data_IF_942676789411
#
_entry.id   IF_942676789411
#
_cell.length_a   1.000
_cell.length_b   1.000
_cell.length_c   1.000
_cell.angle_alpha   90.00
_cell.angle_beta   90.00
_cell.angle_gamma   90.00
#
_symmetry.space_group_name_H-M   'P 1'
#
loop_
_entity.id
_entity.type
_entity.pdbx_description
1 polymer ?
#
# COMPACT_ATOMS: atom_id res chain seq x y z
N UNK A 1 0.49 -10.65 22.68
CA UNK A 1 0.43 -9.01 22.41
C UNK A 1 2.13 -8.68 21.73
N UNK A 2 1.88 -8.16 20.49
CA UNK A 2 2.97 -7.75 19.57
C UNK A 2 3.20 -6.13 20.21
N UNK A 3 4.49 -5.65 20.62
CA UNK A 3 4.34 -4.11 21.15
C UNK A 3 4.79 -3.74 19.74
N UNK A 4 4.23 -2.34 19.32
CA UNK A 4 4.17 -1.56 18.18
C UNK A 4 4.26 -0.09 18.09
N UNK A 5 4.01 0.78 17.89
CA UNK A 5 4.80 1.85 16.96
C UNK A 5 3.74 2.55 16.17
N UNK A 6 2.84 3.08 16.16
CA UNK A 6 1.81 3.67 15.59
C UNK A 6 2.27 5.18 14.89
N UNK A 7 2.55 5.82 13.58
CA UNK A 7 2.91 6.77 13.02
C UNK A 7 1.77 7.57 12.58
N UNK A 8 1.14 8.55 12.43
CA UNK A 8 0.42 9.08 11.38
C UNK A 8 1.20 10.32 10.84
N UNK A 9 1.25 10.39 9.90
CA UNK A 9 2.06 11.58 9.11
C UNK A 9 1.39 12.32 7.75
N UNK A 10 1.94 13.41 7.35
CA UNK A 10 2.10 13.34 6.17
C UNK A 10 3.60 14.17 5.28
N UNK A 11 3.78 13.34 3.70
CA UNK A 11 4.89 13.26 3.40
C UNK A 11 4.68 14.07 1.81
N UNK A 12 5.33 15.18 1.56
CA UNK A 12 5.33 15.39 0.38
C UNK A 12 5.88 14.79 -0.91
N UNK A 13 4.72 15.09 -2.34
CA UNK A 13 5.38 14.60 -3.73
C UNK A 13 5.74 15.88 -3.91
N UNK A 14 7.03 15.45 -4.62
CA UNK A 14 7.39 17.07 -5.58
C UNK A 14 6.41 16.90 -7.25
N UNK A 15 6.66 18.09 -7.65
CA UNK A 15 6.51 18.16 -9.17
C UNK A 15 7.53 18.75 -9.53
N UNK A 16 7.44 18.89 -10.87
CA UNK A 16 8.44 18.95 -11.53
C UNK A 16 9.21 20.30 -11.88
N UNK A 17 8.98 21.36 -11.48
CA UNK A 17 9.11 22.85 -10.74
C UNK A 17 10.26 22.53 -9.46
N UNK A 18 10.56 21.48 -8.95
CA UNK A 18 11.31 21.46 -7.32
C UNK A 18 9.89 21.78 -6.35
N UNK A 19 8.78 22.31 -6.31
CA UNK A 19 7.96 22.85 -5.60
C UNK A 19 7.02 21.36 -5.23
N UNK A 20 6.74 21.47 -3.43
CA UNK A 20 5.98 20.37 -3.44
C UNK A 20 4.60 20.73 -4.12
N UNK A 21 4.54 19.85 -4.56
CA UNK A 21 2.68 19.41 -5.72
C UNK A 21 1.54 19.18 -4.67
N UNK A 22 1.84 18.01 -3.94
CA UNK A 22 0.96 17.33 -3.29
C UNK A 22 1.43 17.11 -1.69
N UNK A 23 0.60 17.13 -0.63
CA UNK A 23 1.08 15.87 0.38
C UNK A 23 0.24 15.17 0.88
N UNK A 24 0.76 13.66 0.84
CA UNK A 24 0.25 12.47 1.05
C UNK A 24 0.31 11.86 2.74
N UNK A 25 -0.68 11.70 2.89
CA UNK A 25 -0.74 10.86 4.48
C UNK A 25 -0.73 9.45 4.25
N UNK A 26 0.14 9.34 5.36
CA UNK A 26 0.20 7.77 5.64
C UNK A 26 -0.07 7.42 7.07
N UNK A 27 -0.25 5.88 7.43
CA UNK A 27 -0.28 5.39 8.76
C UNK A 27 0.42 4.07 8.65
N UNK A 28 1.57 4.45 9.71
CA UNK A 28 3.02 3.22 9.68
C UNK A 28 2.91 3.09 10.74
N UNK A 29 2.78 1.30 10.93
CA UNK A 29 3.55 0.13 11.84
C UNK A 29 4.30 -0.45 12.39
N UNK A 30 4.87 0.16 12.88
CA UNK A 30 6.46 -0.80 13.32
C UNK A 30 6.52 -1.80 14.55
N UNK A 31 6.90 -2.78 14.36
CA UNK A 31 7.38 -3.54 16.07
C UNK A 31 8.57 -2.76 16.62
N UNK A 32 8.73 -3.02 18.04
CA UNK A 32 9.49 -2.07 18.38
C UNK A 32 10.16 -3.18 19.23
N UNK A 33 10.18 -4.69 19.29
CA UNK A 33 10.86 -5.52 20.06
C UNK A 33 11.92 -5.87 18.83
N UNK A 34 11.89 -5.65 17.72
CA UNK A 34 12.64 -6.09 16.74
C UNK A 34 13.97 -5.00 16.56
N UNK A 35 15.47 -5.42 16.66
CA UNK A 35 16.04 -4.63 16.50
C UNK A 35 16.84 -4.83 15.21
N UNK A 36 16.71 -6.02 14.17
CA UNK A 36 17.15 -5.72 13.24
C UNK A 36 15.86 -5.81 12.24
N UNK A 37 15.90 -4.44 11.46
CA UNK A 37 15.12 -4.16 10.65
C UNK A 37 15.52 -4.29 9.49
N UNK A 38 16.82 -5.21 9.16
CA UNK A 38 17.17 -5.45 7.56
C UNK A 38 16.49 -6.99 7.63
N UNK A 39 16.37 -7.44 8.61
CA UNK A 39 15.94 -8.42 7.77
C UNK A 39 14.46 -8.44 8.51
N UNK A 40 13.96 -7.44 8.48
CA UNK A 40 12.20 -7.46 9.15
C UNK A 40 11.33 -6.28 7.75
N UNK A 41 10.28 -7.15 7.23
CA UNK A 41 9.72 -6.74 5.60
C UNK A 41 8.93 -5.78 6.06
N UNK A 42 9.13 -4.84 5.08
CA UNK A 42 8.12 -3.68 4.91
C UNK A 42 7.42 -3.99 4.28
N UNK A 43 6.05 -3.67 4.31
CA UNK A 43 4.78 -3.60 3.38
C UNK A 43 4.36 -2.51 3.14
N UNK A 44 4.10 -1.78 1.83
CA UNK A 44 3.25 -0.72 1.12
C UNK A 44 2.18 -1.05 0.70
N UNK A 45 1.25 -0.61 1.34
CA UNK A 45 -0.31 -1.21 1.48
C UNK A 45 -1.21 0.09 0.26
N UNK A 46 -2.23 -0.27 -0.06
CA UNK A 46 -3.11 0.72 -1.17
C UNK A 46 -4.17 -0.30 -1.20
N UNK A 47 -5.20 0.80 -0.91
CA UNK A 47 -6.91 0.10 -1.31
C UNK A 47 -6.91 0.47 -3.10
N UNK A 48 -7.70 0.17 -3.41
CA UNK A 48 -7.86 0.51 -4.99
C UNK A 48 -9.26 1.79 -5.04
N UNK A 49 -10.95 1.49 -5.87
CA UNK A 49 -11.38 2.43 -6.27
C UNK A 49 -11.45 2.67 -7.69
N UNK A 50 -10.27 4.15 -8.51
CA UNK A 50 -9.21 4.17 -7.93
C UNK A 50 -9.03 5.66 -6.63
N UNK A 51 -10.35 6.02 -6.29
CA UNK A 51 -10.57 7.24 -5.55
C UNK A 51 -10.66 6.23 -3.85
N UNK A 52 -10.40 5.45 -3.25
CA UNK A 52 -10.13 5.32 -2.29
C UNK A 52 -8.61 5.40 -1.38
N UNK A 53 -8.86 6.40 0.31
CA UNK A 53 -8.09 6.10 0.82
C UNK A 53 -7.53 4.75 1.61
N UNK A 54 -6.60 4.37 1.96
CA UNK A 54 -6.62 2.93 2.50
C UNK A 54 -6.69 2.41 3.47
N UNK A 55 -7.85 2.90 3.75
CA UNK A 55 -9.20 2.50 5.07
C UNK A 55 -9.38 0.89 5.53
N UNK A 56 -9.99 0.64 4.15
CA UNK A 56 -10.16 -0.45 4.24
C UNK A 56 -8.74 -1.91 4.84
N UNK A 57 -7.67 -1.84 3.75
CA UNK A 57 -6.71 -2.60 4.17
C UNK A 57 -6.17 -2.02 5.58
N UNK A 58 -6.18 -1.13 6.18
CA UNK A 58 -6.00 -0.55 7.35
C UNK A 58 -6.72 -1.54 8.50
N UNK A 59 -8.22 -0.74 8.37
CA UNK A 59 -8.64 -1.32 9.49
C UNK A 59 -9.96 -2.11 9.50
N UNK A 60 -9.39 -2.67 8.17
CA UNK A 60 -11.03 -3.71 7.99
C UNK A 60 -10.01 -5.12 7.58
N UNK A 61 -8.80 -4.92 7.50
CA UNK A 61 -7.73 -6.26 7.41
C UNK A 61 -6.28 -6.78 7.95
N UNK A 62 -5.38 -5.97 7.64
CA UNK A 62 -4.05 -5.96 8.00
C UNK A 62 -3.69 -5.42 8.95
N UNK A 63 -4.24 -4.36 9.48
CA UNK A 63 -3.43 -3.32 10.59
C UNK A 63 -3.97 -4.25 11.94
N UNK A 64 -3.38 -3.13 13.19
CA UNK A 64 -3.38 -3.90 14.32
C UNK A 64 -4.60 -3.99 15.03
N UNK A 65 -5.34 -2.91 14.13
CA UNK A 65 -6.78 -2.84 15.14
C UNK A 65 -8.06 -3.37 13.65
N UNK A 66 -9.14 -3.77 13.96
CA UNK A 66 -10.49 -3.68 13.38
C UNK A 66 -11.42 -3.18 13.75
N UNK A 67 -12.24 -2.65 12.31
CA UNK A 67 -13.62 -2.16 13.17
C UNK A 67 -14.41 -3.28 13.56
N UNK A 68 -15.57 -2.69 14.70
CA UNK A 68 -16.17 -3.59 14.75
C UNK A 68 -17.91 -3.96 14.22
N UNK A 69 -17.32 -4.85 13.17
CA UNK A 69 -18.53 -5.25 12.27
C UNK A 69 -18.47 -6.59 12.21
N UNK A 70 -20.06 -7.13 12.19
CA UNK A 70 -20.78 -8.39 11.61
C UNK A 70 -20.28 -8.89 10.50
N UNK A 71 -20.38 -10.42 10.66
CA UNK A 71 -20.36 -10.82 9.71
C UNK A 71 -20.71 -10.29 8.06
N UNK A 72 -21.77 -9.94 7.81
CA UNK A 72 -22.47 -9.11 6.96
C UNK A 72 -22.01 -7.65 6.83
N UNK A 73 -20.92 -7.01 8.00
CA UNK A 73 -20.04 -6.05 7.48
C UNK A 73 -20.77 -4.38 7.99
N UNK A 74 -21.99 -5.21 8.99
CA UNK A 74 -22.70 -3.94 10.29
C UNK A 74 -22.08 -3.24 10.81
N UNK A 75 -21.88 -2.05 11.16
CA UNK A 75 -21.29 -1.74 12.19
C UNK A 75 -22.24 -2.09 13.85
N UNK A 76 -21.42 -2.95 14.47
CA UNK A 76 -22.01 -3.61 15.72
C UNK A 76 -21.63 -2.20 16.83
N UNK A 77 -22.74 -2.27 18.07
CA UNK A 77 -22.95 -1.38 19.02
C UNK A 77 -21.78 -2.17 20.27
N UNK A 78 -20.94 -1.50 21.11
CA UNK A 78 -20.93 0.23 20.84
C UNK A 78 -19.83 -0.21 19.81
N UNK A 79 -19.77 0.81 18.59
CA UNK A 79 -19.01 1.32 18.30
C UNK A 79 -17.71 1.45 18.34
N UNK A 80 -17.11 1.34 17.55
CA UNK A 80 -15.30 1.28 18.04
C UNK A 80 -14.84 0.09 16.89
N UNK A 81 -13.28 -0.12 17.50
CA UNK A 81 -12.41 -0.71 16.86
C UNK A 81 -11.93 -1.90 18.36
N UNK A 82 -11.39 -2.86 17.65
CA UNK A 82 -11.06 -4.03 18.59
C UNK A 82 -9.62 -4.09 18.00
N UNK A 83 -8.73 -4.99 18.82
CA UNK A 83 -7.53 -6.15 18.54
C UNK A 83 -7.89 -6.78 17.41
N UNK A 84 -6.46 -6.80 16.21
CA UNK A 84 -6.79 -7.44 15.34
C UNK A 84 -5.59 -8.74 15.49
N UNK A 85 -6.50 -10.22 15.67
CA UNK A 85 -5.72 -11.56 16.01
C UNK A 85 -4.75 -11.73 14.75
N UNK A 86 -5.06 -11.54 13.40
CA UNK A 86 -4.54 -11.82 12.26
C UNK A 86 -3.84 -10.51 11.53
N UNK A 87 -3.61 -9.37 11.95
CA UNK A 87 -2.87 -8.34 12.22
C UNK A 87 -1.22 -8.88 11.35
N UNK A 88 -0.80 -8.58 10.18
CA UNK A 88 0.20 -8.97 9.45
C UNK A 88 1.59 -8.07 10.13
N UNK A 89 1.50 -7.17 11.21
CA UNK A 89 2.33 -7.24 12.39
C UNK A 89 3.17 -8.20 12.53
N UNK A 90 2.70 -9.39 12.75
CA UNK A 90 3.71 -10.67 13.38
C UNK A 90 4.71 -10.79 12.57
N UNK A 91 4.82 -10.42 11.03
CA UNK A 91 5.95 -11.13 10.34
C UNK A 91 6.21 -9.84 9.39
N UNK A 92 6.11 -8.39 9.70
CA UNK A 92 6.28 -7.51 8.90
C UNK A 92 6.05 -5.92 9.45
N UNK A 93 6.63 -4.88 9.33
CA UNK A 93 5.89 -3.43 9.29
C UNK A 93 5.33 -3.11 8.06
N UNK A 94 4.47 -2.61 8.31
CA UNK A 94 3.45 -1.76 7.32
C UNK A 94 2.89 -0.73 7.25
N UNK A 95 3.00 0.01 5.97
CA UNK A 95 2.46 1.32 5.88
C UNK A 95 1.34 1.61 4.94
N UNK A 96 0.03 2.51 5.30
CA UNK A 96 -0.95 2.19 4.31
C UNK A 96 -1.03 4.00 3.80
N UNK A 97 -0.86 4.15 2.45
CA UNK A 97 -0.68 4.98 2.25
C UNK A 97 -2.04 5.81 1.47
N UNK A 98 -2.51 7.18 1.70
CA UNK A 98 -3.32 7.55 1.35
C UNK A 98 -3.17 8.04 -0.09
N UNK A 99 -3.74 7.54 -1.53
CA UNK A 99 -3.10 8.33 -2.86
C UNK A 99 -3.57 9.90 -2.96
N UNK A 100 -2.97 10.56 -3.85
CA UNK A 100 -3.59 11.73 -4.41
C UNK A 100 -5.22 12.42 -4.08
N UNK A 101 -5.77 13.28 -2.99
CA UNK A 101 -7.38 13.26 -2.84
C UNK A 101 -7.85 12.10 -2.39
N UNK A 102 -7.27 11.49 -1.89
CA UNK A 102 -7.74 10.24 -1.01
C UNK A 102 -7.84 10.95 0.78
N UNK A 103 -8.72 10.41 1.29
CA UNK A 103 -8.55 10.39 2.77
C UNK A 103 -8.35 12.04 3.19
N UNK A 104 -6.84 11.98 3.83
CA UNK A 104 -6.26 13.27 4.23
C UNK A 104 -5.13 13.91 3.61
N UNK A 105 -5.28 12.97 2.31
CA UNK A 105 -4.06 13.34 1.18
C UNK A 105 -4.85 14.66 0.07
N UNK A 106 -4.12 15.71 -0.17
CA UNK A 106 -4.32 16.64 -0.94
C UNK A 106 -2.98 17.26 -2.01
N UNK A 107 -3.61 17.83 -2.85
CA UNK A 107 -2.89 18.55 -3.90
C UNK A 107 -2.36 20.38 -2.99
N UNK A 108 -1.40 20.32 -2.71
CA UNK A 108 -1.04 21.82 -2.45
C UNK A 108 -0.43 22.49 -2.94
N UNK A 109 -0.21 22.07 -4.12
CA UNK A 109 0.26 23.85 -5.04
C UNK A 109 -0.45 23.90 -6.44
N UNK A 110 -1.37 25.18 -5.96
CA UNK A 110 -2.13 25.77 -6.84
C UNK A 110 -2.06 25.41 -8.58
N UNK A 111 -0.85 25.54 -8.38
CA UNK A 111 -0.15 25.40 -9.98
C UNK A 111 -0.12 23.72 -10.35
N UNK A 112 -0.62 23.15 -9.77
CA UNK A 112 -0.67 21.89 -9.85
C UNK A 112 -2.13 21.31 -10.34
N UNK A 113 -1.82 20.80 -11.95
CA UNK A 113 -2.76 20.16 -12.55
C UNK A 113 -3.35 18.40 -11.98
N UNK A 114 -4.42 18.59 -12.08
CA UNK A 114 -4.93 17.03 -11.66
C UNK A 114 -4.11 15.90 -12.86
N UNK A 115 -3.86 16.22 -13.65
CA UNK A 115 -3.43 15.34 -15.14
C UNK A 115 -1.71 14.91 -14.36
N UNK A 116 -1.68 15.98 -13.64
CA UNK A 116 0.05 14.74 -12.85
C UNK A 116 -0.35 13.72 -11.73
N UNK A 117 -1.24 13.50 -11.33
CA UNK A 117 -2.15 12.85 -10.79
C UNK A 117 -2.74 11.60 -10.80
N UNK A 118 -3.40 12.05 -11.73
CA UNK A 118 -4.92 11.16 -12.26
C UNK A 118 -4.41 10.56 -13.54
N UNK A 119 -4.29 8.96 -13.77
CA UNK A 119 -3.94 8.20 -14.94
C UNK A 119 -3.31 7.27 -13.94
N UNK A 120 -3.06 5.91 -15.14
CA UNK A 120 -2.04 5.18 -14.51
C UNK A 120 -0.81 5.02 -14.48
N UNK A 121 -0.07 5.70 -15.26
CA UNK A 121 1.01 6.04 -15.35
C UNK A 121 1.03 7.28 -14.47
N UNK A 122 0.72 8.12 -14.14
CA UNK A 122 0.81 9.16 -13.10
C UNK A 122 0.82 8.81 -11.59
N UNK A 123 0.09 8.44 -11.60
CA UNK A 123 -0.40 7.71 -10.53
C UNK A 123 0.72 6.55 -9.96
N UNK A 124 1.33 5.59 -10.43
CA UNK A 124 2.51 5.32 -10.46
C UNK A 124 3.96 5.94 -10.38
N UNK A 125 3.99 6.84 -11.01
CA UNK A 125 4.91 7.90 -11.09
C UNK A 125 5.42 8.19 -9.76
N UNK A 126 4.42 9.25 -9.44
CA UNK A 126 4.40 9.99 -8.04
C UNK A 126 4.35 9.21 -6.62
N UNK A 127 3.52 8.00 -6.80
CA UNK A 127 3.84 7.09 -5.93
C UNK A 127 5.26 5.64 -5.73
N UNK A 128 5.71 6.17 -6.97
CA UNK A 128 7.09 5.20 -6.78
C UNK A 128 8.13 6.10 -6.11
N UNK A 129 8.34 7.70 -6.34
CA UNK A 129 8.76 8.67 -5.75
C UNK A 129 8.58 8.52 -4.32
N UNK A 130 7.66 8.80 -3.66
CA UNK A 130 6.98 9.04 -2.40
C UNK A 130 7.44 7.64 -2.29
N UNK A 131 7.10 6.17 -1.96
CA UNK A 131 7.86 4.92 -2.23
C UNK A 131 8.93 5.25 -1.97
N UNK A 132 10.07 5.53 -2.13
CA UNK A 132 11.59 5.55 -2.01
C UNK A 132 12.23 6.70 -1.82
N UNK A 133 11.07 8.13 -1.26
CA UNK A 133 11.17 8.88 -0.26
C UNK A 133 11.04 8.30 1.23
N UNK A 134 9.88 7.44 1.54
CA UNK A 134 9.67 7.10 2.48
C UNK A 134 10.77 5.90 2.98
N UNK A 135 10.96 5.32 2.40
CA UNK A 135 12.30 3.91 2.84
C UNK A 135 13.38 4.53 2.97
N UNK A 136 14.09 5.63 2.42
CA UNK A 136 14.70 6.27 2.43
C UNK A 136 14.90 7.07 3.85
N UNK A 137 13.44 7.95 4.25
CA UNK A 137 13.43 8.47 5.67
C UNK A 137 13.24 7.24 7.10
N UNK A 138 12.68 6.10 6.60
CA UNK A 138 12.48 5.29 7.71
C UNK A 138 14.01 4.25 7.35
N UNK A 139 14.83 4.28 6.70
CA UNK A 139 15.97 3.67 6.58
C UNK A 139 16.02 2.22 6.59
N UNK A 140 15.11 1.99 5.48
CA UNK A 140 14.36 0.38 5.30
C UNK A 140 14.86 0.21 4.04
N UNK A 141 15.25 0.69 3.49
CA UNK A 141 16.33 -0.12 1.60
C UNK A 141 16.97 -1.36 2.25
N UNK A 142 17.92 -1.50 3.36
CA UNK A 142 18.10 -3.44 3.20
C UNK A 142 16.50 -4.37 3.68
N UNK A 143 15.95 -3.49 4.08
CA UNK A 143 14.64 -4.35 4.70
C UNK A 143 14.06 -5.18 3.50
N UNK A 144 13.52 -6.47 3.58
CA UNK A 144 12.78 -7.29 2.62
C UNK A 144 11.44 -6.02 1.73
N UNK A 145 11.14 -5.66 0.88
CA UNK A 145 9.57 -4.75 0.24
C UNK A 145 8.90 -5.71 0.00
N UNK A 146 7.62 -5.78 0.11
CA UNK A 146 6.58 -6.12 -0.80
C UNK A 146 5.38 -4.87 -1.15
N UNK A 147 4.69 -5.09 -1.93
CA UNK A 147 3.36 -3.93 -1.83
C UNK A 147 2.46 -5.08 -2.13
N UNK A 148 1.15 -4.35 -1.68
CA UNK A 148 -0.34 -5.18 -1.24
C UNK A 148 -0.96 -4.24 -1.97
N UNK A 149 -2.03 -4.83 -3.01
CA UNK A 149 -2.94 -4.03 -3.38
C UNK A 149 -4.14 -4.82 -3.43
N UNK A 150 -5.70 -3.59 -2.85
CA UNK A 150 -6.85 -4.15 -3.08
C UNK A 150 -6.99 -3.72 -4.70
N UNK A 151 -8.19 -4.38 -4.93
CA UNK A 151 -9.51 -4.48 -6.28
C UNK A 151 -8.04 -3.31 -7.47
N UNK A 152 -8.58 -1.93 -7.73
CA UNK A 152 -7.32 -0.67 -8.66
C UNK A 152 -6.29 -1.05 -8.40
N UNK A 153 -6.08 -1.24 -6.89
CA UNK A 153 -4.75 -1.09 -5.91
C UNK A 153 -3.92 -2.39 -6.63
N UNK A 154 -4.93 -3.00 -7.22
CA UNK A 154 -3.40 -4.27 -7.54
C UNK A 154 -2.95 -3.91 -9.16
N UNK A 155 -3.65 -2.63 -9.92
CA UNK A 155 -3.47 -2.56 -11.07
C UNK A 155 -1.78 -1.37 -10.75
N UNK A 156 -2.21 -0.81 -9.63
CA UNK A 156 -1.42 0.64 -8.71
C UNK A 156 -0.08 -0.45 -8.46
N UNK A 157 0.04 -1.39 -7.50
CA UNK A 157 0.68 -1.96 -7.27
C UNK A 157 1.40 -2.90 -8.52
N UNK A 158 1.06 -3.33 -9.27
CA UNK A 158 1.45 -4.03 -10.33
C UNK A 158 2.76 -3.02 -11.17
N UNK A 159 1.97 -1.82 -11.45
CA UNK A 159 3.05 -0.47 -12.27
C UNK A 159 4.25 -0.38 -11.49
N UNK A 160 3.59 -0.04 -9.59
CA UNK A 160 5.10 0.54 -9.21
C UNK A 160 5.86 -0.63 -8.66
N UNK A 161 5.61 -1.91 -9.28
CA UNK A 161 6.85 -3.17 -9.06
C UNK A 161 7.58 -2.93 -10.35
N UNK A 162 7.18 -2.31 -11.65
CA UNK A 162 7.89 -1.83 -11.85
C UNK A 162 8.77 -0.73 -12.66
N UNK A 163 7.93 0.12 -11.77
CA UNK A 163 8.69 1.52 -11.95
C UNK A 163 10.06 1.98 -10.61
N UNK A 164 9.46 1.03 -9.57
CA UNK A 164 10.46 0.88 -8.73
C UNK A 164 11.80 -0.10 -8.59
N UNK A 165 11.54 -0.65 -9.54
CA UNK A 165 12.87 -1.61 -10.16
C UNK A 165 13.52 -0.94 -11.26
N UNK A 166 12.87 -0.19 -12.24
CA UNK A 166 13.41 -0.01 -13.53
C UNK A 166 13.78 1.77 -12.94
N UNK A 167 13.41 2.76 -12.20
CA UNK A 167 13.23 4.04 -11.65
C UNK A 167 14.33 4.44 -10.84
N UNK A 168 13.82 3.97 -9.76
CA UNK A 168 13.94 3.95 -8.48
C UNK A 168 15.05 2.86 -8.05
N UNK A 169 15.85 2.02 -8.54
CA UNK A 169 16.55 0.74 -8.17
C UNK A 169 16.02 -0.53 -6.95
N UNK A 170 15.22 0.24 -6.79
CA UNK A 170 14.17 -0.49 -5.42
C UNK A 170 13.97 -1.88 -6.00
N UNK A 171 14.44 -3.18 -5.47
CA UNK A 171 13.83 -4.27 -5.47
C UNK A 171 13.00 -4.85 -4.11
N UNK A 172 11.90 -5.83 -5.15
CA UNK A 172 10.61 -6.23 -4.29
C UNK A 172 10.85 -7.21 -4.33
N UNK A 173 10.62 -7.88 -2.70
CA UNK A 173 10.58 -9.63 -2.32
C UNK A 173 9.03 -10.08 -2.98
N UNK A 174 8.45 -9.21 -3.05
CA UNK A 174 6.86 -9.97 -3.99
C UNK A 174 5.73 -9.03 -3.73
N UNK A 175 4.97 -8.89 -4.34
CA UNK A 175 3.67 -8.46 -4.38
C UNK A 175 2.49 -9.19 -3.81
N UNK A 176 1.75 -8.55 -3.49
CA UNK A 176 0.18 -9.14 -3.02
C UNK A 176 -0.96 -8.48 -3.92
N UNK A 177 -2.07 -9.28 -4.37
CA UNK A 177 -3.01 -8.94 -4.90
C UNK A 177 -4.49 -9.50 -4.62
N UNK A 178 -5.12 -8.25 -3.99
CA UNK A 178 -6.15 -8.72 -3.11
C UNK A 178 -7.39 -8.63 -4.29
N UNK A 179 -8.11 -9.12 -4.48
CA UNK A 179 -9.16 -9.19 -5.74
C UNK A 179 -8.44 -8.50 -6.79
N UNK A 180 -8.20 -8.58 -7.54
CA UNK A 180 -7.52 -8.44 -8.73
C UNK A 180 -8.57 -7.75 -9.81
N UNK A 181 -8.37 -6.58 -10.32
CA UNK A 181 -9.56 -6.23 -11.44
C UNK A 181 -8.71 -5.94 -12.38
N UNK A 182 -9.77 -6.71 -14.08
CA UNK A 182 -9.10 -6.26 -15.01
C UNK A 182 -7.89 -6.79 -15.49
N UNK A 183 -6.91 -8.18 -15.31
CA UNK A 183 -6.11 -8.15 -15.58
C UNK A 183 -5.84 -8.94 -17.30
N UNK A 184 -6.60 -8.33 -18.03
CA UNK A 184 -6.76 -8.78 -19.29
C UNK A 184 -6.86 -9.57 -19.51
N UNK A 185 -7.53 -10.59 -18.70
CA UNK A 185 -8.32 -12.04 -19.27
C UNK A 185 -9.30 -11.67 -19.93
N UNK A 186 -9.22 -11.95 -21.03
CA UNK A 186 -11.11 -12.36 -21.30
C UNK A 186 -11.94 -13.10 -20.41
N UNK A 187 -12.93 -11.53 -20.35
CA UNK A 187 -14.15 -12.51 -19.77
C UNK A 187 -14.89 -13.50 -20.63
N UNK A 188 -13.81 -14.61 -20.84
CA UNK A 188 -14.76 -16.32 -21.33
C UNK A 188 -15.82 -16.06 -20.50
N UNK A 189 -17.11 -15.48 -20.54
CA UNK A 189 -18.29 -16.27 -19.88
C UNK A 189 -18.08 -17.12 -18.74
N UNK A 190 -19.14 -16.69 -17.70
CA UNK A 190 -19.55 -17.57 -16.37
C UNK A 190 -18.35 -18.06 -15.55
N UNK A 191 -17.01 -18.18 -15.96
CA UNK A 191 -15.81 -18.73 -14.77
C UNK A 191 -16.46 -17.17 -13.89
N UNK A 192 -17.22 -17.70 -12.65
CA UNK A 192 -17.68 -17.00 -11.49
C UNK A 192 -16.78 -16.18 -11.06
N UNK A 193 -16.44 -15.05 -10.64
CA UNK A 193 -15.90 -14.56 -9.32
C UNK A 193 -15.54 -15.49 -8.55
N UNK A 194 -15.86 -16.44 -8.20
CA UNK A 194 -15.79 -17.41 -7.25
C UNK A 194 -13.85 -18.22 -7.10
N UNK A 195 -13.08 -17.92 -7.79
CA UNK A 195 -11.64 -18.03 -8.54
C UNK A 195 -11.06 -17.19 -7.55
N UNK A 196 -11.24 -16.19 -6.81
CA UNK A 196 -10.67 -14.57 -6.75
C UNK A 196 -9.61 -16.40 -5.35
N UNK A 197 -8.46 -16.77 -5.92
CA UNK A 197 -7.82 -17.03 -4.96
C UNK A 197 -6.89 -16.10 -4.47
N UNK A 198 -6.20 -15.44 -3.27
CA UNK A 198 -4.97 -14.38 -3.23
C UNK A 198 -3.98 -14.83 -4.02
N UNK A 199 -3.22 -14.66 -5.31
CA UNK A 199 -2.06 -14.87 -5.81
C UNK A 199 -0.83 -14.73 -4.96
N UNK A 200 -0.27 -15.14 -4.17
CA UNK A 200 0.95 -15.18 -3.35
C UNK A 200 1.64 -15.50 -4.37
N UNK A 201 2.11 -14.61 -5.69
CA UNK A 201 3.61 -14.72 -6.10
C UNK A 201 4.59 -14.38 -5.81
N UNK A 202 4.79 -15.15 -4.57
CA UNK A 202 6.74 -15.00 -4.45
C UNK A 202 7.11 -15.75 -5.58
N UNK A 203 8.33 -14.71 -5.97
CA UNK A 203 8.94 -15.36 -6.93
C UNK A 203 10.30 -14.80 -6.42
N UNK A 204 11.45 -15.79 -5.73
CA UNK A 204 12.58 -15.58 -5.59
C UNK A 204 13.29 -15.23 -7.07
N UNK A 205 13.65 -13.91 -7.49
CA UNK A 205 13.92 -13.51 -8.59
C UNK A 205 15.93 -14.15 -8.91
N UNK A 206 16.32 -14.62 -7.53
CA UNK A 206 18.02 -15.28 -7.72
C UNK A 206 17.74 -16.87 -7.51
N UNK A 207 17.57 -17.69 -8.55
CA UNK A 207 18.35 -18.54 -9.02
C UNK A 207 18.67 -18.47 -9.58
N UNK A 208 20.14 -18.55 -9.52
CA UNK A 208 21.03 -18.65 -10.78
C UNK A 208 21.31 -20.16 -10.71
N UNK A 209 21.25 -19.82 -12.64
CA UNK A 209 21.89 -21.26 -13.08
C UNK A 209 23.20 -20.91 -12.70
#
# INVERSE_FOLDING_TARGET
>A
RVPYTAEAGMQPVWGKDDKVAASLFYTYYERTDVKDKANRPLIISFNGGPGSASVWMHIGYTGPKLLKIDDEGFPVQPYGITDNPYSILDVADIVFVDPVNTGYSRIVNPDAKREDFFGVNADIEYLAEWISNFVSRKERWESPKYLIGESYGTTRVSGLASALQSRQWMYLNGVILVSPTGLGLPSQGNISQALIVPYIVSKNIFEED
#
